data_IF_758343867641
#
_entry.id   IF_758343867641
#
_cell.length_a   1.000
_cell.length_b   1.000
_cell.length_c   1.000
_cell.angle_alpha   90.00
_cell.angle_beta   90.00
_cell.angle_gamma   90.00
#
_symmetry.space_group_name_H-M   'P 1'
#
loop_
_entity.id
_entity.type
_entity.pdbx_description
1 polymer ?
#
# COMPACT_ATOMS: atom_id res chain seq x y z
N UNK A 1 -9.96 -2.67 15.95
CA UNK A 1 -10.98 -2.09 14.84
C UNK A 1 -9.84 -0.37 15.32
N UNK A 2 -9.89 0.47 16.51
CA UNK A 2 -9.08 1.80 16.57
C UNK A 2 -7.58 1.40 16.17
N UNK A 3 -6.91 0.30 16.17
CA UNK A 3 -5.42 0.33 15.60
C UNK A 3 -5.18 -0.19 14.56
N UNK A 4 -6.48 -0.51 13.82
CA UNK A 4 -5.99 -0.91 12.69
C UNK A 4 -6.35 0.18 11.39
N UNK A 5 -7.60 0.83 12.01
CA UNK A 5 -7.62 2.52 11.53
C UNK A 5 -6.58 3.54 11.55
N UNK A 6 -5.49 3.49 12.78
CA UNK A 6 -4.95 4.33 13.18
C UNK A 6 -3.56 4.03 11.79
N UNK A 7 -3.57 2.42 11.73
CA UNK A 7 -2.03 1.89 10.98
C UNK A 7 -2.65 2.24 9.68
N UNK A 8 -3.93 2.19 9.46
CA UNK A 8 -4.31 2.70 7.82
C UNK A 8 -4.19 4.20 7.72
N UNK A 9 -4.69 4.92 8.44
CA UNK A 9 -4.13 6.43 8.44
C UNK A 9 -2.41 6.66 7.79
N UNK A 10 -1.76 6.21 9.02
CA UNK A 10 -0.28 6.42 8.87
C UNK A 10 0.24 5.92 7.63
N UNK A 11 -0.49 4.69 7.17
CA UNK A 11 0.05 3.95 5.61
C UNK A 11 -0.34 4.93 4.70
N UNK A 12 -1.67 5.42 4.77
CA UNK A 12 -2.30 6.46 3.82
C UNK A 12 -1.10 7.93 3.85
N UNK A 13 -1.08 8.09 5.05
CA UNK A 13 -0.08 9.66 4.90
C UNK A 13 0.95 9.50 4.17
N UNK A 14 1.89 8.48 4.84
CA UNK A 14 3.07 7.57 3.68
C UNK A 14 2.79 8.02 2.52
N UNK A 15 2.09 6.81 1.77
CA UNK A 15 1.67 6.64 0.23
C UNK A 15 1.64 7.97 0.01
N UNK A 16 0.67 9.04 0.31
CA UNK A 16 0.26 10.36 -0.07
C UNK A 16 1.99 11.57 -0.24
N UNK A 17 2.97 10.98 0.47
CA UNK A 17 3.93 11.17 1.02
C UNK A 17 4.94 11.78 -0.10
N UNK A 18 4.48 10.32 -0.99
CA UNK A 18 6.00 9.93 -2.25
C UNK A 18 5.87 11.21 -3.31
N UNK A 19 6.69 10.89 -4.25
CA UNK A 19 6.51 12.01 -5.40
C UNK A 19 5.24 12.22 -6.27
N UNK A 20 4.55 12.77 -6.43
CA UNK A 20 3.28 13.17 -7.47
C UNK A 20 2.35 12.05 -6.89
N UNK A 21 2.24 11.24 -5.73
CA UNK A 21 1.31 10.56 -5.18
C UNK A 21 -0.19 11.39 -4.81
N UNK A 22 -1.07 10.80 -5.87
CA UNK A 22 -2.82 11.47 -5.19
C UNK A 22 -3.39 10.40 -4.46
N UNK A 23 -4.25 10.38 -4.00
CA UNK A 23 -5.60 9.76 -3.84
C UNK A 23 -6.62 9.91 -4.58
N UNK A 24 -7.14 9.07 -4.76
CA UNK A 24 -8.60 9.13 -6.24
C UNK A 24 -9.54 7.80 -5.61
N UNK A 25 -10.90 8.16 -5.63
CA UNK A 25 -12.10 7.24 -5.09
C UNK A 25 -12.63 7.03 -6.56
N UNK A 26 -12.25 5.93 -7.25
CA UNK A 26 -12.38 5.35 -8.78
C UNK A 26 -14.30 4.71 -8.80
N UNK A 27 -14.19 4.20 -7.82
CA UNK A 27 -15.33 3.39 -7.32
C UNK A 27 -16.79 3.55 -5.88
N UNK A 28 -16.20 4.80 -5.66
CA UNK A 28 -17.21 5.46 -4.74
C UNK A 28 -16.14 6.45 -3.55
N UNK A 29 -16.80 7.12 -2.10
CA UNK A 29 -16.25 7.84 -1.03
C UNK A 29 -15.78 6.60 -0.63
N UNK A 30 -15.98 5.14 -0.37
CA UNK A 30 -14.93 4.68 0.75
C UNK A 30 -13.97 3.16 0.13
N UNK A 31 -13.56 3.80 -1.10
CA UNK A 31 -13.06 3.20 -1.85
C UNK A 31 -11.88 3.74 -2.04
N UNK A 32 -11.09 4.57 -1.75
CA UNK A 32 -9.54 5.06 -1.98
C UNK A 32 -8.85 4.35 -2.61
N UNK A 33 -8.16 5.14 -3.47
CA UNK A 33 -6.66 4.35 -4.01
C UNK A 33 -5.69 5.31 -4.33
N UNK A 34 -4.33 5.28 -4.17
CA UNK A 34 -3.08 6.02 -4.10
C UNK A 34 -2.96 5.80 -5.15
N UNK A 35 -2.39 6.37 -6.66
CA UNK A 35 -1.69 6.42 -7.42
C UNK A 35 -0.81 7.94 -7.71
N UNK A 36 -0.02 7.31 -8.75
CA UNK A 36 1.02 7.77 -9.24
C UNK A 36 1.04 7.76 -10.70
N UNK A 37 1.35 9.03 -11.28
CA UNK A 37 1.21 8.76 -12.64
C UNK A 37 0.06 8.33 -13.82
N UNK A 38 -0.91 8.42 -12.97
CA UNK A 38 -2.28 7.86 -13.28
C UNK A 38 -2.25 6.22 -12.84
N UNK A 39 -1.72 5.41 -12.40
CA UNK A 39 -1.33 3.97 -12.02
C UNK A 39 -1.42 4.04 -10.42
N UNK A 40 -2.21 3.24 -10.39
CA UNK A 40 -2.39 2.89 -8.66
C UNK A 40 -1.51 1.52 -8.45
N UNK A 41 -1.15 2.04 -6.83
CA UNK A 41 0.07 1.32 -6.28
C UNK A 41 -0.40 1.31 -5.12
N UNK A 42 -1.52 1.59 -4.38
CA UNK A 42 -2.02 1.06 -3.31
C UNK A 42 -4.27 1.30 -3.32
N UNK A 43 -4.37 0.17 -3.21
CA UNK A 43 -5.84 0.09 -2.38
C UNK A 43 -5.82 0.44 -1.25
N UNK A 44 -7.00 1.21 -0.86
CA UNK A 44 -6.94 1.68 0.10
C UNK A 44 -8.42 0.96 0.89
N UNK A 45 -8.51 -0.44 1.64
CA UNK A 45 -9.84 -0.24 2.00
C UNK A 45 -10.70 0.59 2.91
N UNK A 46 -12.40 0.27 2.95
CA UNK A 46 -12.52 1.11 3.84
C UNK A 46 -12.67 1.32 5.42
N UNK A 47 -12.24 2.36 5.99
CA UNK A 47 -12.11 2.61 7.29
C UNK A 47 -12.63 3.28 8.19
N UNK A 48 -13.83 3.65 7.46
CA UNK A 48 -15.25 4.19 8.18
C UNK A 48 -16.39 2.70 8.37
N UNK A 49 -16.02 1.52 7.66
CA UNK A 49 -16.68 0.06 7.59
C UNK A 49 -17.00 -0.27 8.50
N UNK A 50 -17.90 -1.10 8.81
CA UNK A 50 -18.02 -1.89 9.79
C UNK A 50 -17.03 -3.22 10.51
N UNK A 51 -16.03 -3.58 9.52
CA UNK A 51 -15.23 -4.18 8.94
C UNK A 51 -13.70 -3.43 9.40
N UNK A 52 -12.77 -4.26 10.23
CA UNK A 52 -11.33 -3.48 9.91
C UNK A 52 -11.02 -3.26 8.84
N UNK A 53 -10.06 -1.96 8.69
CA UNK A 53 -9.55 -1.86 7.24
C UNK A 53 -8.65 -2.59 6.53
N UNK A 54 -7.87 -2.55 5.45
CA UNK A 54 -6.67 -3.42 4.70
C UNK A 54 -6.34 -2.32 4.37
N UNK A 55 -5.05 -3.41 3.43
CA UNK A 55 -4.68 -2.36 2.40
C UNK A 55 -4.18 -3.14 0.96
N UNK A 56 -4.02 -3.37 -0.36
CA UNK A 56 -3.39 -3.93 -1.17
C UNK A 56 -2.44 -3.30 -2.03
N UNK A 57 -1.21 -3.98 -2.17
CA UNK A 57 -0.16 -3.29 -2.75
C UNK A 57 0.65 -4.13 -4.09
N UNK A 58 1.25 -3.53 -4.60
CA UNK A 58 1.85 -4.92 -5.78
C UNK A 58 3.06 -4.97 -5.19
N UNK A 59 3.85 -6.37 -4.67
CA UNK A 59 5.20 -6.79 -4.75
C UNK A 59 5.31 -7.98 -5.74
N UNK A 60 6.55 -7.53 -6.45
CA UNK A 60 7.14 -8.23 -7.29
C UNK A 60 8.63 -8.37 -6.62
N UNK A 61 9.16 -8.15 -5.76
CA UNK A 61 10.55 -8.75 -5.28
C UNK A 61 9.85 -9.46 -4.47
N UNK A 62 10.40 -11.09 -4.44
CA UNK A 62 10.02 -11.97 -3.92
C UNK A 62 9.98 -12.46 -2.53
N UNK A 63 10.84 -11.86 -1.91
CA UNK A 63 11.22 -11.88 -0.38
C UNK A 63 10.19 -10.93 0.28
N UNK A 64 9.84 -9.80 -0.30
CA UNK A 64 8.68 -8.59 0.02
C UNK A 64 7.21 -9.46 -0.10
N UNK A 65 7.07 -9.97 -1.06
CA UNK A 65 5.56 -10.82 -1.93
C UNK A 65 5.85 -12.07 -0.77
N UNK A 66 6.50 -12.60 -0.55
CA UNK A 66 6.44 -14.11 0.56
C UNK A 66 6.00 -13.68 1.71
N UNK A 67 7.05 -12.35 2.39
CA UNK A 67 7.13 -12.17 3.75
C UNK A 67 5.23 -11.40 3.78
N UNK A 68 4.62 -10.72 2.89
CA UNK A 68 3.60 -10.45 2.53
C UNK A 68 2.45 -11.14 2.67
N UNK A 69 2.53 -12.69 1.83
CA UNK A 69 1.78 -13.70 1.61
C UNK A 69 1.57 -14.41 3.30
N UNK A 70 2.99 -14.29 4.15
CA UNK A 70 2.61 -14.62 5.18
C UNK A 70 2.34 -14.00 6.74
N UNK A 71 1.49 -12.52 5.87
CA UNK A 71 0.77 -11.77 7.33
C UNK A 71 -0.38 -12.55 7.22
N UNK A 72 -0.59 -12.40 8.74
CA UNK A 72 -2.40 -12.93 9.08
C UNK A 72 -3.18 -12.16 8.04
N UNK A 73 -4.35 -13.02 7.24
CA UNK A 73 -5.21 -12.86 6.30
C UNK A 73 -5.15 -12.25 5.24
N UNK A 74 -3.62 -12.14 5.10
CA UNK A 74 -3.63 -12.14 3.66
C UNK A 74 -4.11 -13.18 2.48
N UNK A 75 -3.74 -12.56 1.61
CA UNK A 75 -4.28 -12.89 0.97
C UNK A 75 -4.21 -12.97 -0.63
N UNK A 76 -3.99 -13.53 -1.89
CA UNK A 76 -3.47 -13.10 -3.38
C UNK A 76 -5.14 -11.68 -3.69
N UNK A 77 -4.21 -10.49 -4.17
CA UNK A 77 -5.72 -10.05 -4.23
C UNK A 77 -6.89 -10.00 -5.52
N UNK A 78 -8.18 -9.89 -5.54
CA UNK A 78 -9.18 -10.61 -6.34
C UNK A 78 -8.90 -10.18 -7.58
N UNK A 79 -9.69 -10.35 -8.53
CA UNK A 79 -10.03 -9.91 -10.15
C UNK A 79 -8.78 -10.23 -10.60
N UNK A 80 -7.69 -10.85 -10.18
CA UNK A 80 -6.62 -11.43 -11.52
C UNK A 80 -5.81 -10.65 -11.18
N UNK A 81 -5.71 -9.71 -10.00
CA UNK A 81 -4.42 -8.67 -9.63
C UNK A 81 -3.68 -9.86 -8.80
N UNK A 82 -3.95 -10.57 -8.06
CA UNK A 82 -3.05 -11.59 -7.48
C UNK A 82 -2.00 -12.30 -8.67
N UNK A 83 -2.33 -12.48 -9.83
CA UNK A 83 -1.22 -13.13 -10.79
C UNK A 83 -0.15 -12.40 -11.31
N UNK A 84 -0.43 -10.87 -10.65
CA UNK A 84 0.38 -10.24 -10.94
C UNK A 84 1.05 -9.70 -9.80
N UNK A 85 1.06 -10.04 -8.92
CA UNK A 85 2.21 -9.65 -7.68
C UNK A 85 1.37 -8.71 -6.63
N UNK A 86 0.09 -9.01 -6.71
CA UNK A 86 -0.84 -7.77 -5.94
C UNK A 86 -1.24 -9.09 -4.81
N UNK A 87 -0.78 -8.17 -2.91
CA UNK A 87 -1.38 -8.68 -1.88
C UNK A 87 -2.48 -7.84 -1.12
N UNK A 88 -3.51 -8.47 -0.70
CA UNK A 88 -4.55 -7.90 -0.11
C UNK A 88 -4.13 -8.23 1.30
N UNK A 89 -3.98 -7.32 2.41
CA UNK A 89 -3.53 -7.86 3.69
C UNK A 89 -4.66 -7.16 4.42
N UNK A 90 -5.10 -7.97 5.39
CA UNK A 90 -6.27 -7.13 6.77
C UNK A 90 -5.64 -6.76 7.42
N UNK A 91 -5.89 -4.88 8.10
CA UNK A 91 -5.41 -4.79 9.06
C UNK A 91 -6.01 -5.02 10.91
N UNK A 92 -6.82 -5.47 10.93
CA UNK A 92 -7.60 -6.08 11.97
C UNK A 92 -7.21 -6.87 12.41
N UNK A 93 -6.16 -8.28 12.36
CA UNK A 93 -6.00 -9.49 12.78
C UNK A 93 -5.24 -9.23 13.37
N UNK A 94 -4.61 -10.24 14.64
CA UNK A 94 -4.23 -10.23 15.49
C UNK A 94 -2.38 -10.87 15.19
N UNK A 95 -1.85 -9.78 15.09
CA UNK A 95 0.05 -10.07 14.78
C UNK A 95 0.10 -9.23 13.18
N UNK A 96 -0.98 -8.47 12.50
CA UNK A 96 -1.19 -8.41 11.37
C UNK A 96 0.05 -6.98 11.54
N UNK A 97 0.64 -7.08 10.31
CA UNK A 97 2.03 -6.05 10.03
C UNK A 97 2.38 -4.75 10.69
N UNK A 98 3.35 -4.20 11.35
CA UNK A 98 3.97 -3.14 11.50
C UNK A 98 3.54 -1.75 10.61
N UNK A 99 3.33 -0.63 11.00
CA UNK A 99 3.42 0.18 10.16
C UNK A 99 4.50 0.30 9.59
N UNK A 100 5.55 0.66 9.43
CA UNK A 100 7.26 0.26 9.18
C UNK A 100 6.83 -0.27 8.20
N UNK A 101 6.58 -1.76 8.65
CA UNK A 101 7.03 -2.53 7.28
C UNK A 101 5.37 -2.71 6.42
N UNK A 102 4.61 -2.34 6.16
CA UNK A 102 3.45 -2.17 5.63
C UNK A 102 4.00 -0.38 4.23
N UNK A 103 4.64 -0.02 5.30
CA UNK A 103 5.21 1.86 4.46
C UNK A 103 6.23 1.33 3.28
N UNK A 104 7.40 0.10 4.01
CA UNK A 104 7.97 -0.85 3.19
C UNK A 104 8.01 -1.40 1.75
N UNK A 105 6.51 -2.19 2.06
CA UNK A 105 5.91 -2.60 0.89
C UNK A 105 5.04 -1.48 -0.04
N UNK A 106 4.53 -0.48 0.57
CA UNK A 106 3.94 0.77 -0.28
C UNK A 106 5.27 1.08 -1.71
N UNK A 107 6.39 1.44 -0.70
CA UNK A 107 7.33 2.06 -1.22
C UNK A 107 7.37 1.03 -2.22
N UNK A 108 8.03 -0.17 -2.13
CA UNK A 108 8.07 -1.12 -3.59
C UNK A 108 6.68 -1.08 -4.53
N UNK A 109 5.26 -1.04 -4.20
CA UNK A 109 4.76 -1.02 -4.55
C UNK A 109 4.75 0.38 -5.98
N UNK A 110 5.03 1.45 -5.29
CA UNK A 110 5.49 2.86 -5.42
C UNK A 110 6.40 2.48 -7.04
N UNK A 111 7.72 2.11 -6.14
CA UNK A 111 8.85 1.59 -7.05
C UNK A 111 8.36 0.51 -8.62
N UNK A 112 7.37 -0.14 -8.24
CA UNK A 112 7.00 -1.23 -9.09
C UNK A 112 6.54 -0.72 -10.21
N UNK A 113 5.25 0.17 -10.00
CA UNK A 113 4.61 1.45 -11.17
C UNK A 113 4.72 2.07 -11.30
N UNK A 114 5.66 2.75 -10.67
CA UNK A 114 6.22 4.70 -11.03
C UNK A 114 7.30 4.57 -12.09
N UNK A 115 7.16 6.04 -13.09
CA UNK A 115 8.21 5.92 -13.84
C UNK A 115 9.92 6.14 -13.26
N UNK A 116 10.70 5.67 -14.03
CA UNK A 116 11.94 6.23 -13.28
C UNK A 116 12.29 7.47 -12.88
N UNK A 117 11.73 8.55 -13.48
CA UNK A 117 11.86 9.77 -13.00
C UNK A 117 11.21 9.83 -11.30
N UNK A 118 10.16 9.60 -10.56
CA UNK A 118 9.88 9.56 -9.81
C UNK A 118 10.36 8.87 -8.88
N UNK A 119 10.74 7.46 -8.82
CA UNK A 119 12.00 6.74 -7.88
C UNK A 119 13.03 7.51 -8.12
N UNK A 120 13.62 8.20 -8.97
CA UNK A 120 15.18 9.16 -8.50
C UNK A 120 14.37 10.00 -7.87
N UNK A 121 13.37 11.13 -7.84
CA UNK A 121 13.05 11.68 -6.84
C UNK A 121 12.58 11.21 -5.91
N UNK A 122 12.47 10.15 -5.86
CA UNK A 122 12.32 9.51 -4.33
C UNK A 122 13.96 9.26 -3.57
N UNK A 123 14.57 8.91 -4.43
CA UNK A 123 16.29 8.56 -3.88
C UNK A 123 16.63 9.56 -3.76
N UNK A 124 16.80 11.25 -4.56
CA UNK A 124 16.86 12.50 -3.69
C UNK A 124 16.50 12.49 -2.78
N UNK A 125 15.43 12.80 -2.64
CA UNK A 125 15.00 12.91 -1.08
C UNK A 125 15.53 12.12 -0.14
N UNK A 126 15.53 11.01 -0.21
CA UNK A 126 16.66 10.06 0.83
C UNK A 126 17.74 10.06 0.94
N UNK A 127 18.17 10.33 -0.28
CA UNK A 127 20.10 11.04 -0.34
C UNK A 127 20.51 12.49 0.27
N UNK A 128 19.29 13.32 0.17
CA UNK A 128 19.54 14.49 0.76
C UNK A 128 19.38 15.01 1.93
N UNK A 129 19.53 14.12 2.95
CA UNK A 129 18.91 14.36 4.30
C UNK A 129 20.55 14.09 5.22
N UNK A 130 21.53 14.40 4.03
CA UNK A 130 23.15 14.24 4.92
C UNK A 130 23.68 15.21 4.57
#
# INVERSE_FOLDING_TARGET
MKAAVRKWEAVREFALGLPEAVEEHPWGPEEGVVKVNKKIFVFLGNADGPEPPGLSVKLKDEDLHGHAMNAPGAAPTGYGLGRSGWVSVPLGEKGAPSVEVLCEWVEESYRTVALKRHAALLDARAGGGA
#
